data_IF_924095737805
#
_entry.id   IF_924095737805
#
_cell.length_a   1.000
_cell.length_b   1.000
_cell.length_c   1.000
_cell.angle_alpha   90.00
_cell.angle_beta   90.00
_cell.angle_gamma   90.00
#
_symmetry.space_group_name_H-M   'P 1'
#
loop_
_entity.id
_entity.type
_entity.pdbx_description
1 polymer ?
#
# COMPACT_ATOMS: atom_id res chain seq x y z
N UNK A 1 13.96 7.69 0.46
CA UNK A 1 13.91 7.37 -0.46
C UNK A 1 14.02 5.59 -0.77
N UNK A 2 15.23 5.06 -0.56
CA UNK A 2 15.70 3.84 -0.32
C UNK A 2 14.70 3.06 0.48
N UNK A 3 14.16 3.20 1.61
CA UNK A 3 13.04 2.40 2.39
C UNK A 3 12.07 2.59 1.72
N UNK A 4 11.29 3.83 0.98
CA UNK A 4 10.49 3.20 0.60
C UNK A 4 10.40 2.88 -1.28
N UNK A 5 11.82 2.34 -1.43
CA UNK A 5 11.49 1.76 -2.72
C UNK A 5 12.21 0.16 -2.41
N UNK A 6 12.48 -0.41 -1.15
CA UNK A 6 13.05 -1.44 -1.11
C UNK A 6 12.10 -2.14 -0.05
N UNK A 7 11.13 -1.55 0.70
CA UNK A 7 10.25 -1.77 1.77
C UNK A 7 9.03 -1.35 1.18
N UNK A 8 8.66 -1.25 -0.04
CA UNK A 8 6.90 -0.75 -0.15
C UNK A 8 5.93 -1.86 -0.15
N UNK A 9 6.18 -3.00 -0.12
CA UNK A 9 5.45 -4.14 0.29
C UNK A 9 5.07 -4.50 1.61
N UNK A 10 6.01 -4.30 2.58
CA UNK A 10 5.84 -4.78 3.94
C UNK A 10 5.25 -3.67 4.27
N UNK A 11 5.72 -2.07 3.98
CA UNK A 11 5.06 -1.12 5.40
C UNK A 11 3.54 -0.96 5.01
N UNK A 12 2.70 -1.49 4.09
CA UNK A 12 1.68 -1.36 4.74
C UNK A 12 1.00 0.18 4.75
N UNK A 13 0.68 1.09 5.61
CA UNK A 13 0.01 2.36 5.94
C UNK A 13 1.23 3.31 6.03
N UNK A 14 2.49 2.50 6.16
CA UNK A 14 3.81 3.43 6.18
C UNK A 14 4.45 3.94 4.96
N UNK A 15 4.00 3.17 3.79
CA UNK A 15 4.06 3.48 2.60
C UNK A 15 3.21 4.45 2.06
N UNK A 16 1.80 5.04 2.37
CA UNK A 16 1.50 6.35 2.25
C UNK A 16 2.20 7.48 3.44
N UNK A 17 2.67 7.54 4.40
CA UNK A 17 3.12 8.21 4.52
C UNK A 17 4.80 8.67 3.97
N UNK A 18 5.65 7.87 3.49
CA UNK A 18 6.10 7.75 2.83
C UNK A 18 6.39 9.10 1.72
N UNK A 19 5.23 8.29 0.72
CA UNK A 19 4.75 8.62 0.11
C UNK A 19 4.21 10.23 -0.06
N UNK A 20 3.93 10.48 0.69
CA UNK A 20 3.57 11.74 1.46
C UNK A 20 5.01 12.94 1.50
N UNK A 21 5.62 12.20 2.61
CA UNK A 21 6.54 13.01 2.78
C UNK A 21 7.76 13.27 1.33
N UNK A 22 7.76 12.01 0.35
CA UNK A 22 8.60 12.30 -0.97
C UNK A 22 7.92 12.95 -1.72
N UNK A 23 6.60 13.45 -1.69
CA UNK A 23 5.74 14.26 -2.68
C UNK A 23 6.36 15.76 -2.22
N UNK A 24 6.31 16.04 -0.98
CA UNK A 24 6.47 17.32 -0.40
C UNK A 24 8.25 17.33 -0.31
N UNK A 25 9.05 16.67 -0.33
CA UNK A 25 10.42 17.12 -0.31
C UNK A 25 10.41 16.68 -1.68
N UNK A 26 10.03 16.46 -3.06
CA UNK A 26 9.61 16.89 -4.40
C UNK A 26 9.02 18.13 -4.47
N UNK A 27 8.32 18.53 -4.25
CA UNK A 27 7.56 19.83 -4.61
C UNK A 27 6.53 19.34 -5.63
N UNK A 28 5.97 18.06 -5.26
CA UNK A 28 4.76 17.76 -6.03
C UNK A 28 3.76 18.85 -5.80
N UNK A 29 2.59 19.25 -7.09
CA UNK A 29 1.40 19.69 -6.45
C UNK A 29 0.39 19.03 -5.68
N UNK A 30 -0.42 19.66 -5.68
CA UNK A 30 -1.20 18.85 -4.29
C UNK A 30 -2.35 17.75 -5.84
N UNK A 31 -2.24 18.59 -7.10
CA UNK A 31 -2.95 17.01 -7.81
C UNK A 31 -1.62 15.56 -7.99
N UNK A 32 -1.00 15.99 -8.50
CA UNK A 32 0.07 15.33 -8.74
C UNK A 32 0.30 14.37 -7.05
N UNK A 33 0.36 14.65 -6.00
CA UNK A 33 0.23 13.98 -4.62
C UNK A 33 -1.19 13.34 -4.56
N UNK A 34 -1.75 13.91 -4.88
CA UNK A 34 -3.19 13.17 -5.17
C UNK A 34 -3.05 11.68 -6.08
N UNK A 35 -3.01 12.06 -6.74
CA UNK A 35 -2.69 11.13 -7.76
C UNK A 35 -1.72 9.59 -7.03
N UNK A 36 -0.90 10.12 -6.32
CA UNK A 36 0.16 8.95 -5.85
C UNK A 36 -0.28 8.43 -4.52
N UNK A 37 -0.96 8.91 -3.87
CA UNK A 37 -1.68 9.17 -2.92
C UNK A 37 -2.84 7.73 -2.98
N UNK A 38 -4.08 8.44 -3.64
CA UNK A 38 -4.20 7.15 -4.24
C UNK A 38 -4.26 5.77 -5.13
N UNK A 39 -3.17 5.83 -5.42
CA UNK A 39 -2.50 4.77 -6.22
C UNK A 39 -2.10 3.91 -4.84
N UNK A 40 -1.45 4.05 -3.70
CA UNK A 40 -0.69 3.76 -2.63
C UNK A 40 -2.26 3.41 -1.61
N UNK A 41 -3.23 4.21 -2.04
CA UNK A 41 -4.40 3.51 -0.83
C UNK A 41 -4.82 2.03 -1.15
N UNK A 42 -5.17 2.34 -2.81
CA UNK A 42 -5.79 0.86 -3.76
C UNK A 42 -4.75 -0.06 -3.15
N UNK A 43 -3.73 0.02 -3.16
CA UNK A 43 -2.79 -1.08 -3.27
C UNK A 43 -2.68 -1.35 -1.74
N UNK A 44 -2.63 -0.77 -0.84
CA UNK A 44 -2.60 -1.09 1.16
C UNK A 44 -4.08 -1.49 1.25
N UNK A 45 -5.32 -1.21 0.31
CA UNK A 45 -6.85 -1.84 0.22
C UNK A 45 -6.30 -3.32 -0.22
N UNK A 46 -5.35 -3.70 -1.25
CA UNK A 46 -5.52 -4.78 -1.82
C UNK A 46 -4.41 -5.40 -0.69
N UNK A 47 -3.30 -5.30 -0.09
CA UNK A 47 -2.93 -5.94 1.27
C UNK A 47 -3.91 -6.43 2.31
N UNK A 48 -4.24 -5.33 2.91
CA UNK A 48 -5.36 -6.07 3.33
C UNK A 48 -6.55 -7.06 3.05
N UNK A 49 -7.21 -6.94 1.88
CA UNK A 49 -7.91 -7.96 1.46
C UNK A 49 -7.50 -9.48 1.23
N UNK A 50 -5.96 -9.11 0.53
CA UNK A 50 -5.15 -10.25 0.37
C UNK A 50 -5.09 -11.19 1.69
N UNK A 51 -4.87 -11.06 2.82
CA UNK A 51 -4.52 -11.63 4.07
C UNK A 51 -5.82 -12.44 4.30
N UNK A 52 -7.23 -11.75 4.34
CA UNK A 52 -8.31 -12.35 4.64
C UNK A 52 -8.78 -13.36 3.23
N UNK A 53 -8.80 -12.67 2.30
CA UNK A 53 -8.58 -13.92 0.92
C UNK A 53 -7.49 -14.99 0.85
N UNK A 54 -6.88 -15.42 1.30
CA UNK A 54 -6.02 -16.27 1.36
C UNK A 54 -6.20 -17.06 2.81
N UNK A 55 -6.36 -16.65 4.00
CA UNK A 55 -6.98 -17.06 5.38
C UNK A 55 -8.44 -17.57 4.60
N UNK A 56 -9.48 -16.95 4.13
CA UNK A 56 -10.91 -17.97 4.25
C UNK A 56 -10.55 -18.67 3.24
N UNK A 57 -10.22 -18.21 1.92
CA UNK A 57 -9.59 -19.36 1.27
C UNK A 57 -8.95 -20.99 1.48
N UNK A 58 -7.97 -20.69 2.41
CA UNK A 58 -7.15 -21.93 2.81
C UNK A 58 -8.24 -22.97 4.25
N UNK A 59 -9.15 -21.92 4.93
CA UNK A 59 -10.20 -22.31 5.76
C UNK A 59 -11.08 -22.97 5.10
N UNK A 60 -11.89 -22.60 3.95
CA UNK A 60 -12.72 -23.65 3.19
C UNK A 60 -12.17 -24.62 1.95
N UNK A 61 -11.10 -24.79 2.08
CA UNK A 61 -9.86 -25.58 1.33
C UNK A 61 -10.07 -27.21 1.96
N UNK A 62 -10.10 -27.19 3.37
CA UNK A 62 -9.66 -27.88 4.86
C UNK A 62 -11.13 -28.54 5.05
N UNK A 63 -12.23 -28.66 4.03
CA UNK A 63 -13.31 -29.31 4.61
C UNK A 63 -14.20 -30.25 3.77
N UNK A 64 -12.93 -31.04 3.20
CA UNK A 64 -13.59 -32.34 2.39
C UNK A 64 -13.05 -32.87 2.39
#
# INVERSE_FOLDING_TARGET
LYRYMSEREMLGKESITLARVIGTVAKFTKEQLNVVLSKEEERNHSWYGGTINTLVGSALSGAR
#
